data_IF_189828623075
#
_entry.id   IF_189828623075
#
_cell.length_a   1.000
_cell.length_b   1.000
_cell.length_c   1.000
_cell.angle_alpha   90.00
_cell.angle_beta   90.00
_cell.angle_gamma   90.00
#
_symmetry.space_group_name_H-M   'P 1'
#
loop_
_entity.id
_entity.type
_entity.pdbx_description
1 polymer ?
#
# COMPACT_ATOMS: atom_id res chain seq x y z
N UNK A 1 -5.17 -23.11 3.11
CA UNK A 1 -4.47 -21.48 3.71
C UNK A 1 -4.03 -20.93 2.20
N UNK A 2 -3.40 -21.52 1.43
CA UNK A 2 -3.21 -21.64 -0.08
C UNK A 2 -4.24 -21.11 -0.82
N UNK A 3 -5.57 -21.58 -0.73
CA UNK A 3 -6.72 -20.75 -0.83
C UNK A 3 -7.14 -19.71 -0.70
N UNK A 4 -7.37 -19.44 1.14
CA UNK A 4 -7.12 -17.91 1.43
C UNK A 4 -6.41 -17.07 1.07
N UNK A 5 -5.01 -16.91 1.08
CA UNK A 5 -4.17 -16.35 0.49
C UNK A 5 -4.36 -16.14 -0.93
N UNK A 6 -4.65 -17.09 -1.35
CA UNK A 6 -4.31 -16.76 -2.99
C UNK A 6 -6.25 -15.77 -3.43
N UNK A 7 -6.86 -16.18 -2.64
CA UNK A 7 -8.27 -15.32 -2.67
C UNK A 7 -8.20 -13.37 -2.43
N UNK A 8 -7.15 -13.23 -1.09
CA UNK A 8 -6.95 -12.32 -1.18
C UNK A 8 -6.33 -11.37 -1.78
N UNK A 9 -4.80 -11.79 -2.39
CA UNK A 9 -4.30 -11.40 -3.74
C UNK A 9 -4.95 -11.37 -4.59
N UNK A 10 -6.02 -12.28 -5.42
CA UNK A 10 -6.21 -12.10 -6.50
C UNK A 10 -7.80 -10.91 -6.26
N UNK A 11 -8.36 -10.93 -5.14
CA UNK A 11 -9.39 -9.52 -4.77
C UNK A 11 -8.70 -8.73 -4.77
N UNK A 12 -7.49 -8.14 -4.01
CA UNK A 12 -6.52 -6.97 -3.90
C UNK A 12 -6.65 -6.62 -5.97
N UNK A 13 -5.79 -7.88 -6.45
CA UNK A 13 -5.43 -7.62 -7.90
C UNK A 13 -6.66 -7.20 -8.60
N UNK A 14 -7.40 -7.44 -8.58
CA UNK A 14 -8.86 -7.13 -9.30
C UNK A 14 -9.03 -5.60 -8.83
N UNK A 15 -9.37 -5.28 -7.69
CA UNK A 15 -9.36 -3.77 -7.78
C UNK A 15 -8.45 -2.79 -8.19
N UNK A 16 -7.50 -3.07 -8.25
CA UNK A 16 -5.57 -2.73 -8.42
C UNK A 16 -6.24 -2.33 -10.50
N UNK A 17 -6.56 -3.71 -11.04
CA UNK A 17 -6.60 -3.92 -12.22
C UNK A 17 -7.52 -3.31 -12.62
N UNK A 18 -9.08 -2.82 -12.21
CA UNK A 18 -10.03 -1.89 -12.50
C UNK A 18 -9.75 -0.74 -12.12
N UNK A 19 -8.90 -0.35 -11.13
CA UNK A 19 -8.92 1.02 -11.01
C UNK A 19 -7.58 1.50 -12.36
N UNK A 20 -6.83 0.84 -12.20
CA UNK A 20 -5.88 0.27 -13.67
C UNK A 20 -6.55 1.30 -15.05
N UNK A 21 -7.90 0.60 -15.30
CA UNK A 21 -8.26 0.34 -16.60
C UNK A 21 -9.04 1.84 -16.53
N UNK A 22 -9.68 2.10 -15.66
CA UNK A 22 -10.29 3.53 -15.53
C UNK A 22 -9.66 4.60 -15.62
N UNK A 23 -8.24 4.85 -15.02
CA UNK A 23 -7.11 5.86 -15.13
C UNK A 23 -6.69 5.84 -16.70
N UNK A 24 -6.32 4.40 -17.41
CA UNK A 24 -6.12 4.79 -19.21
C UNK A 24 -7.26 5.23 -19.78
N UNK A 25 -8.49 5.36 -19.11
CA UNK A 25 -9.43 5.98 -19.94
C UNK A 25 -9.38 7.56 -20.13
N UNK A 26 -8.93 7.89 -18.68
CA UNK A 26 -8.80 9.18 -18.71
C UNK A 26 -7.85 9.80 -19.01
N UNK A 27 -6.35 9.28 -19.06
CA UNK A 27 -5.14 9.38 -19.71
C UNK A 27 -5.31 9.77 -20.89
N UNK A 28 -5.97 9.37 -21.75
CA UNK A 28 -6.07 9.23 -23.25
C UNK A 28 -4.94 9.43 -24.43
N UNK A 29 -3.81 9.44 -23.48
CA UNK A 29 -2.29 9.17 -24.18
C UNK A 29 -1.36 8.63 -22.78
N UNK A 30 -0.73 7.38 -23.15
CA UNK A 30 0.10 6.97 -22.13
C UNK A 30 1.26 7.44 -22.60
N UNK A 31 2.17 8.14 -21.92
CA UNK A 31 3.61 8.35 -22.05
C UNK A 31 4.71 7.72 -21.00
N UNK A 32 5.55 7.47 -21.30
CA UNK A 32 6.71 6.78 -20.12
C UNK A 32 6.82 7.53 -18.71
N UNK A 33 6.72 8.99 -19.15
CA UNK A 33 7.06 9.83 -18.58
C UNK A 33 5.57 9.76 -17.61
N UNK A 34 4.73 9.45 -17.75
CA UNK A 34 3.49 9.39 -16.68
C UNK A 34 3.89 7.98 -15.70
N UNK A 35 4.68 6.99 -15.35
CA UNK A 35 4.96 6.14 -14.91
C UNK A 35 6.58 6.14 -14.49
N UNK A 36 6.91 7.13 -14.00
CA UNK A 36 7.97 7.52 -13.39
C UNK A 36 8.41 6.39 -12.73
N UNK A 37 9.72 6.50 -11.74
CA UNK A 37 10.10 5.81 -10.70
C UNK A 37 9.37 6.62 -9.10
N UNK A 38 9.29 8.11 -9.39
CA UNK A 38 8.16 8.27 -8.23
C UNK A 38 7.59 8.13 -7.84
N UNK A 39 6.06 7.55 -9.30
CA UNK A 39 4.71 7.16 -8.68
C UNK A 39 5.21 6.12 -8.14
N UNK A 40 6.26 5.14 -8.57
CA UNK A 40 6.19 3.56 -7.58
C UNK A 40 6.42 3.99 -6.29
N UNK A 41 7.62 4.82 -5.71
CA UNK A 41 8.19 5.29 -4.64
C UNK A 41 6.79 5.72 -3.55
N UNK A 42 6.40 6.75 -4.46
CA UNK A 42 4.41 7.28 -3.70
C UNK A 42 3.93 5.98 -3.23
N UNK A 43 3.57 4.87 -4.25
CA UNK A 43 2.56 4.09 -3.92
C UNK A 43 3.47 3.20 -2.80
N UNK A 44 4.67 3.11 -2.61
CA UNK A 44 5.65 2.37 -1.79
C UNK A 44 5.11 2.93 -0.14
N UNK A 45 5.37 4.35 -0.06
CA UNK A 45 5.24 5.07 0.77
C UNK A 45 3.91 5.26 1.44
N UNK A 46 3.10 4.76 0.22
CA UNK A 46 1.13 4.29 1.33
C UNK A 46 0.98 3.50 2.25
N UNK A 47 1.86 2.45 1.25
CA UNK A 47 2.05 1.23 2.00
C UNK A 47 2.62 0.92 3.22
N UNK A 48 3.96 1.59 3.08
CA UNK A 48 5.17 1.41 4.66
C UNK A 48 4.85 2.62 5.49
N UNK A 49 3.61 3.50 5.19
CA UNK A 49 3.31 5.06 6.25
C UNK A 49 2.34 4.30 6.85
N UNK A 50 1.18 3.47 5.83
CA UNK A 50 -0.12 2.87 6.55
C UNK A 50 0.25 1.72 7.05
N UNK A 51 1.29 1.29 6.84
CA UNK A 51 2.09 0.01 7.96
C UNK A 51 1.35 -1.10 6.88
N UNK A 52 2.65 -2.59 6.65
CA UNK A 52 2.61 -4.00 5.92
C UNK A 52 1.04 -4.67 6.40
N UNK A 53 0.94 -4.11 7.96
CA UNK A 53 0.05 -4.86 9.05
C UNK A 53 -1.76 -4.29 8.55
N UNK A 54 -2.04 -2.95 8.32
CA UNK A 54 -2.84 -2.86 8.68
C UNK A 54 -3.74 -2.37 7.31
N UNK A 55 -4.87 -2.37 6.83
CA UNK A 55 -5.39 -2.33 5.57
C UNK A 55 -6.22 -0.77 6.15
N UNK A 56 -6.52 -0.46 6.93
CA UNK A 56 -7.11 0.46 7.73
C UNK A 56 -5.87 1.87 7.41
N UNK A 57 -4.58 1.63 8.02
CA UNK A 57 -3.22 2.43 8.16
C UNK A 57 -3.80 2.74 6.75
N UNK A 58 -3.49 1.62 5.47
CA UNK A 58 -3.04 2.49 4.81
C UNK A 58 -3.78 2.80 3.56
N UNK A 59 -5.00 3.09 3.62
CA UNK A 59 -6.10 4.03 3.54
C UNK A 59 -6.22 4.82 3.35
N UNK A 60 -5.61 5.53 5.10
CA UNK A 60 -5.76 6.85 5.51
C UNK A 60 -4.54 7.30 5.12
N UNK A 61 -3.07 6.81 5.01
CA UNK A 61 -2.15 6.71 4.39
C UNK A 61 -2.43 7.41 2.70
N UNK A 62 -2.99 7.05 1.82
CA UNK A 62 -3.79 6.99 0.38
C UNK A 62 -4.26 8.12 0.84
N UNK A 63 -5.29 8.49 1.81
CA UNK A 63 -6.18 9.72 1.62
C UNK A 63 -5.11 10.61 2.27
N UNK A 64 -4.47 10.88 3.42
CA UNK A 64 -3.31 11.47 3.50
C UNK A 64 -2.24 12.33 2.57
N UNK A 65 -1.37 11.55 1.77
CA UNK A 65 -0.58 11.55 0.54
C UNK A 65 -1.03 12.20 -0.28
N UNK A 66 -2.16 11.25 -1.24
CA UNK A 66 -2.86 11.87 -2.42
C UNK A 66 -3.86 13.35 -1.76
N UNK A 67 -4.04 13.53 -0.55
CA UNK A 67 -4.71 14.78 -0.86
C UNK A 67 -4.08 15.96 -0.28
N UNK A 68 -2.77 15.54 0.39
CA UNK A 68 -1.67 16.41 0.60
C UNK A 68 -0.94 16.99 -0.67
N UNK A 69 -0.62 15.94 -1.33
CA UNK A 69 -0.07 16.52 -2.71
C UNK A 69 -1.24 16.92 -3.52
N UNK A 70 -2.16 16.79 -3.76
CA UNK A 70 -2.91 18.02 -4.09
C UNK A 70 -3.05 19.17 -3.49
N UNK A 71 -3.06 19.95 -2.42
CA UNK A 71 -2.94 21.16 -1.44
C UNK A 71 -1.84 21.30 -1.69
N UNK A 72 -1.06 20.73 -1.92
CA UNK A 72 1.07 20.90 -2.35
C UNK A 72 1.58 21.14 -3.67
N UNK A 73 0.12 21.58 -4.23
CA UNK A 73 0.13 21.36 -6.14
C UNK A 73 0.86 22.71 -6.31
N UNK A 74 0.34 23.61 -5.96
CA UNK A 74 1.20 24.71 -5.73
C UNK A 74 2.74 24.96 -5.52
N UNK A 75 3.71 24.47 -5.06
CA UNK A 75 4.81 24.24 -4.37
C UNK A 75 5.53 22.73 -4.74
N UNK A 76 5.63 22.38 -6.13
CA UNK A 76 5.84 21.46 -6.96
C UNK A 76 7.43 20.61 -6.29
N UNK A 77 8.18 22.00 -6.26
CA UNK A 77 9.16 21.90 -5.99
C UNK A 77 9.94 21.25 -4.53
N UNK A 78 8.82 21.47 -3.39
CA UNK A 78 9.15 20.90 -2.08
C UNK A 78 8.30 19.87 -1.88
N UNK A 79 7.52 19.36 -2.96
CA UNK A 79 6.90 18.17 -2.63
C UNK A 79 7.75 16.86 -2.41
N UNK A 80 8.78 16.71 -3.13
CA UNK A 80 9.93 15.77 -2.91
C UNK A 80 10.47 15.95 -1.75
N UNK A 81 10.77 16.46 -1.17
CA UNK A 81 11.79 17.16 0.06
C UNK A 81 10.76 16.62 1.48
N UNK A 82 9.50 17.22 1.11
CA UNK A 82 8.63 16.68 2.40
C UNK A 82 8.59 15.43 2.39
N UNK A 83 7.98 14.92 1.07
CA UNK A 83 7.57 13.53 1.29
C UNK A 83 8.91 12.60 1.34
N UNK A 84 10.00 13.06 1.17
CA UNK A 84 11.31 12.17 1.76
C UNK A 84 11.46 12.25 2.91
N UNK A 85 10.90 13.52 4.04
CA UNK A 85 11.46 14.03 5.14
C UNK A 85 10.33 13.30 6.05
N UNK A 86 9.05 13.32 5.22
CA UNK A 86 8.14 12.48 6.24
C UNK A 86 8.31 11.04 6.08
N UNK A 87 8.43 10.62 5.43
CA UNK A 87 9.20 9.10 5.24
C UNK A 87 10.40 8.89 6.03
N UNK A 88 10.89 9.38 6.21
CA UNK A 88 12.19 9.27 6.85
C UNK A 88 11.25 9.94 8.73
N UNK A 89 10.68 10.26 9.16
CA UNK A 89 10.11 10.75 10.01
C UNK A 89 9.30 10.00 10.67
N UNK A 90 9.04 8.90 9.62
CA UNK A 90 7.74 7.95 9.74
C UNK A 90 8.44 6.55 10.18
N UNK A 91 9.39 6.61 9.88
CA UNK A 91 10.74 5.27 9.44
C UNK A 91 10.81 5.52 11.50
N UNK A 92 11.40 6.65 11.46
CA UNK A 92 12.49 6.74 12.79
C UNK A 92 11.66 6.87 14.16
N UNK A 93 10.02 7.04 13.86
CA UNK A 93 9.36 7.31 14.99
C UNK A 93 8.46 6.58 15.22
N UNK A 94 7.89 5.44 14.09
CA UNK A 94 7.07 4.57 13.76
C UNK A 94 7.02 3.48 12.92
N UNK A 95 8.05 2.53 13.13
CA UNK A 95 8.61 1.67 11.82
C UNK A 95 7.24 0.77 11.92
N UNK A 96 6.53 0.18 11.92
CA UNK A 96 5.04 -0.49 12.14
C UNK A 96 3.95 0.77 11.05
N UNK A 97 4.46 1.66 10.85
CA UNK A 97 3.29 2.52 10.34
C UNK A 97 2.28 3.50 11.50
N UNK A 98 1.45 3.82 10.78
CA UNK A 98 0.50 5.27 11.22
C UNK A 98 -0.96 3.95 12.55
N UNK A 99 -0.25 2.52 11.84
CA UNK A 99 -1.70 2.12 12.29
C UNK A 99 -1.04 0.31 12.36
N UNK A 100 0.30 0.63 13.13
CA UNK A 100 0.65 -0.70 13.77
C UNK A 100 0.09 -2.04 14.04
N UNK A 101 -0.70 -1.75 15.05
CA UNK A 101 -1.33 -2.89 15.55
C UNK A 101 -3.55 -3.09 15.19
N UNK A 102 -3.34 -3.90 14.25
CA UNK A 102 -4.98 -4.20 14.05
C UNK A 102 -4.94 -5.39 14.67
N UNK A 103 -5.56 -5.29 16.50
CA UNK A 103 -6.05 -6.55 16.71
C UNK A 103 -7.23 -7.35 16.50
N UNK A 104 -7.07 -8.73 15.78
CA UNK A 104 -7.97 -9.37 15.18
C UNK A 104 -9.18 -9.19 15.66
N UNK A 105 -10.47 -8.44 14.35
CA UNK A 105 -11.66 -8.23 15.44
C UNK A 105 -12.07 -9.39 15.44
N UNK A 106 -11.86 -10.35 14.38
CA UNK A 106 -12.83 -11.81 14.79
C UNK A 106 -11.21 -12.99 13.96
N UNK A 107 -10.90 -13.23 15.73
CA UNK A 107 -10.17 -13.81 16.24
C UNK A 107 -11.16 -15.41 15.79
N UNK A 108 -10.73 -16.36 14.33
CA UNK A 108 -11.61 -17.56 14.69
C UNK A 108 -10.88 -18.79 15.64
N UNK A 109 -11.60 -19.13 16.41
CA UNK A 109 -11.23 -20.11 17.63
C UNK A 109 -10.15 -21.13 16.91
N UNK A 110 -9.45 -21.42 17.81
CA UNK A 110 -8.31 -22.38 17.16
C UNK A 110 -7.51 -22.12 16.19
N UNK A 111 -6.09 -21.56 16.60
CA UNK A 111 -5.03 -21.68 15.93
C UNK A 111 -4.83 -23.34 15.55
N UNK A 112 -5.19 -22.84 13.96
CA UNK A 112 -5.29 -24.47 13.06
C UNK A 112 -3.30 -24.28 12.85
N UNK A 113 -2.57 -25.39 13.32
CA UNK A 113 -1.17 -25.26 12.92
C UNK A 113 -1.40 -25.75 11.66
N UNK A 114 -0.58 -24.87 11.19
CA UNK A 114 0.00 -25.26 9.65
C UNK A 114 0.63 -26.34 9.79
N UNK A 115 0.53 -27.21 9.22
CA UNK A 115 1.30 -28.80 9.33
C UNK A 115 2.54 -28.47 8.33
N UNK A 116 3.88 -28.74 8.98
CA UNK A 116 5.26 -28.29 8.47
C UNK A 116 4.99 -29.14 6.96
N UNK A 117 4.47 -29.75 6.76
CA UNK A 117 4.68 -30.73 5.48
C UNK A 117 3.53 -29.81 4.62
N UNK A 118 2.94 -28.80 4.86
CA UNK A 118 2.54 -28.03 3.59
C UNK A 118 3.42 -26.75 3.34
N UNK A 119 5.00 -26.60 4.24
CA UNK A 119 6.04 -26.11 3.91
C UNK A 119 6.91 -26.44 2.98
N UNK A 120 6.45 -28.00 2.98
CA UNK A 120 7.79 -28.63 2.08
C UNK A 120 7.66 -28.86 0.96
N UNK A 121 6.85 -28.30 -0.20
CA UNK A 121 6.81 -28.61 -1.15
C UNK A 121 7.04 -27.21 -1.88
N UNK A 122 7.49 -26.43 -1.89
CA UNK A 122 8.40 -25.24 -1.75
C UNK A 122 9.87 -25.19 -2.12
N UNK A 123 10.60 -26.37 -2.52
CA UNK A 123 11.92 -26.58 -2.94
C UNK A 123 11.86 -26.87 -3.98
#
# INVERSE_FOLDING_TARGET
>A
VTTTKLSAFALGAMFGGFAGAFFATRQAFISPESFTFIESAIILAIVVLGGLGSQIGVAVAALVLIGGFEVFRGLEEWRMLVFGGAMVVIMVLRPRGLVGTRTPSIALGRKKTISGDLVGEGR
#
